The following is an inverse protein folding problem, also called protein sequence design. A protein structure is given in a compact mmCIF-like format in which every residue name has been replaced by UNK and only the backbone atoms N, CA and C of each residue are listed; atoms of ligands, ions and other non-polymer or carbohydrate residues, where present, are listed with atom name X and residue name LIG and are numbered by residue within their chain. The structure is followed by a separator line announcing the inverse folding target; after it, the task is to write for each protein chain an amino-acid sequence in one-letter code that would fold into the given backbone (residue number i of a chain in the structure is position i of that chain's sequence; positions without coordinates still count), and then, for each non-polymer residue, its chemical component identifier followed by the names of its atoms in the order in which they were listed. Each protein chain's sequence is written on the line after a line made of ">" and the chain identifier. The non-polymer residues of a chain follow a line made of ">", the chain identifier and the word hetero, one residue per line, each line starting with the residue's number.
data_IF_689978681200
#
_entry.id   IF_689978681200
#
_cell.length_a   1.000
_cell.length_b   1.000
_cell.length_c   1.000
_cell.angle_alpha   90.00
_cell.angle_beta   90.00
_cell.angle_gamma   90.00
#
_symmetry.space_group_name_H-M   'P 1'
#
loop_
_entity.id
_entity.type
_entity.pdbx_description
1 polymer ?
#
# COMPACT_ATOMS: atom_id res chain seq x y z
N UNK A 1 -42.80 14.73 -15.84
CA UNK A 1 -41.48 14.97 -15.56
C UNK A 1 -41.13 14.06 -14.46
N UNK A 2 -40.45 12.85 -14.63
CA UNK A 2 -39.68 12.13 -13.60
C UNK A 2 -38.42 12.78 -13.66
N UNK A 3 -37.95 13.72 -12.58
CA UNK A 3 -36.17 13.69 -12.13
C UNK A 3 -36.26 12.29 -12.03
N UNK A 4 -35.78 11.84 -12.77
CA UNK A 4 -34.55 10.63 -12.04
C UNK A 4 -33.38 11.34 -11.30
N UNK A 5 -33.65 10.47 -9.75
CA UNK A 5 -32.68 11.28 -9.15
C UNK A 5 -30.97 11.53 -10.19
N UNK A 6 -30.59 12.66 -9.94
CA UNK A 6 -29.40 12.96 -10.63
C UNK A 6 -28.36 11.37 -10.06
N UNK A 7 -28.49 11.09 -11.23
CA UNK A 7 -28.08 9.48 -10.79
C UNK A 7 -26.49 9.80 -9.88
N UNK A 8 -26.44 9.57 -9.26
CA UNK A 8 -24.88 9.42 -8.26
C UNK A 8 -23.78 8.86 -9.38
N UNK A 9 -23.20 10.22 -9.95
CA UNK A 9 -22.00 9.69 -11.44
C UNK A 9 -21.75 8.80 -10.56
N UNK A 10 -21.62 7.65 -11.64
CA UNK A 10 -20.78 6.24 -11.07
C UNK A 10 -19.41 6.82 -11.32
N UNK A 11 -18.92 6.77 -9.98
CA UNK A 11 -17.64 7.97 -10.14
C UNK A 11 -16.55 6.85 -10.80
N UNK A 12 -15.58 6.64 -11.34
CA UNK A 12 -14.74 5.90 -11.94
C UNK A 12 -13.70 5.10 -10.64
N UNK A 13 -13.71 3.94 -11.15
CA UNK A 13 -12.85 3.40 -9.87
C UNK A 13 -11.55 4.02 -9.51
N UNK A 14 -11.05 4.77 -8.27
CA UNK A 14 -10.17 5.53 -8.19
C UNK A 14 -8.98 4.61 -7.26
N UNK A 15 -7.84 4.32 -8.09
CA UNK A 15 -6.77 3.51 -7.06
C UNK A 15 -5.76 4.10 -6.86
N UNK A 16 -5.12 3.69 -5.80
CA UNK A 16 -4.56 4.39 -4.86
C UNK A 16 -3.34 3.45 -4.59
N UNK A 17 -2.10 3.87 -4.69
CA UNK A 17 -0.86 2.87 -4.72
C UNK A 17 0.39 2.86 -3.92
N UNK A 18 0.92 2.99 -3.16
CA UNK A 18 2.21 3.39 -2.83
C UNK A 18 2.98 4.03 -3.60
N UNK A 19 3.38 5.18 -3.09
CA UNK A 19 4.49 6.26 -3.44
C UNK A 19 5.52 6.11 -4.59
N UNK A 20 5.44 6.73 -5.79
CA UNK A 20 6.26 6.15 -6.30
C UNK A 20 7.69 6.40 -6.22
N UNK A 21 8.34 6.97 -5.32
CA UNK A 21 9.32 7.59 -4.59
C UNK A 21 10.10 6.65 -3.87
N UNK A 22 8.83 5.45 -2.82
CA UNK A 22 9.34 4.42 -2.22
C UNK A 22 9.61 3.31 -2.95
N UNK A 23 8.83 3.22 -3.94
CA UNK A 23 9.14 1.74 -5.11
C UNK A 23 10.30 2.05 -5.98
N UNK A 24 11.01 3.07 -6.23
CA UNK A 24 12.07 3.67 -7.05
C UNK A 24 13.27 3.32 -5.48
N UNK A 25 12.89 3.85 -4.51
CA UNK A 25 13.92 3.53 -3.54
C UNK A 25 14.63 1.95 -2.66
N UNK A 26 13.17 1.28 -3.03
CA UNK A 26 13.08 -0.50 -3.00
C UNK A 26 13.92 -0.59 -3.75
N UNK A 27 13.85 -0.48 -4.95
CA UNK A 27 14.43 -0.99 -6.10
C UNK A 27 15.86 -0.75 -6.35
N UNK A 28 16.11 0.74 -6.08
CA UNK A 28 17.48 1.35 -6.30
C UNK A 28 18.01 0.46 -5.13
N UNK A 29 18.00 0.14 -3.83
CA UNK A 29 18.03 -0.96 -2.57
C UNK A 29 18.79 -2.55 -3.51
N UNK A 30 17.63 -2.54 -3.68
CA UNK A 30 17.78 -4.05 -4.29
C UNK A 30 18.81 -4.12 -5.15
N UNK A 31 18.66 -3.45 -6.26
CA UNK A 31 20.12 -3.35 -7.02
C UNK A 31 21.61 -3.00 -6.44
N UNK A 32 21.49 -2.01 -5.80
CA UNK A 32 22.80 -1.99 -5.01
C UNK A 32 23.04 -3.06 -4.47
N UNK A 33 22.70 -3.79 -3.67
CA UNK A 33 22.82 -5.15 -3.19
C UNK A 33 23.05 -6.19 -4.13
N UNK A 34 22.56 -6.71 -5.62
CA UNK A 34 23.03 -7.50 -5.97
C UNK A 34 24.12 -7.11 -6.42
N UNK A 35 24.56 -5.72 -7.26
CA UNK A 35 25.88 -5.41 -7.23
C UNK A 35 27.21 -5.60 -6.27
N UNK A 36 26.71 -5.38 -4.91
CA UNK A 36 27.38 -6.02 -3.85
C UNK A 36 27.56 -7.20 -3.95
N UNK A 37 26.44 -8.68 -3.98
CA UNK A 37 26.85 -9.67 -4.11
C UNK A 37 27.75 -9.72 -5.59
N UNK A 38 27.47 -9.53 -6.45
CA UNK A 38 28.11 -10.12 -7.88
C UNK A 38 29.42 -9.64 -7.48
N UNK A 39 29.87 -8.13 -7.16
CA UNK A 39 31.48 -7.75 -6.39
C UNK A 39 31.97 -8.65 -5.88
N UNK A 40 31.50 -9.48 -4.50
CA UNK A 40 31.96 -10.42 -3.31
C UNK A 40 31.97 -11.66 -4.85
N UNK A 41 31.41 -11.96 -5.25
CA UNK A 41 31.86 -13.37 -6.36
C UNK A 41 33.45 -13.27 -6.66
N UNK A 42 33.75 -11.69 -7.56
CA UNK A 42 35.52 -11.65 -7.67
C UNK A 42 36.14 -11.37 -6.64
N UNK A 43 35.64 -11.34 -5.57
CA UNK A 43 36.57 -10.87 -4.59
C UNK A 43 37.48 -12.14 -3.82
N UNK A 44 38.32 -11.94 -3.98
CA UNK A 44 39.66 -13.49 -3.30
C UNK A 44 39.52 -13.32 -1.66
N UNK A 45 39.06 -14.43 -1.00
CA UNK A 45 38.72 -14.02 0.75
C UNK A 45 37.41 -13.61 1.05
N UNK A 46 36.08 -13.50 -0.01
CA UNK A 46 35.00 -13.23 0.71
C UNK A 46 34.69 -14.12 1.36
N UNK A 47 34.03 -13.92 2.90
CA UNK A 47 33.45 -14.67 3.95
C UNK A 47 32.40 -15.41 3.28
N UNK A 48 31.95 -16.08 4.03
CA UNK A 48 30.30 -16.87 3.59
C UNK A 48 29.29 -15.56 4.31
N UNK A 49 29.62 -15.33 5.61
CA UNK A 49 28.91 -14.72 6.15
C UNK A 49 28.56 -13.04 5.28
N UNK A 50 29.23 -12.49 4.69
CA UNK A 50 29.39 -11.98 3.86
C UNK A 50 28.38 -12.24 2.95
N UNK A 51 28.35 -12.84 1.76
CA UNK A 51 27.45 -13.76 1.04
C UNK A 51 26.08 -13.73 1.78
N UNK A 52 25.72 -13.94 3.07
CA UNK A 52 24.70 -14.47 3.46
C UNK A 52 24.07 -13.06 3.97
N UNK A 53 24.74 -12.24 4.12
CA UNK A 53 24.33 -10.72 4.42
C UNK A 53 23.72 -10.05 3.28
N UNK A 54 24.53 -10.60 1.99
CA UNK A 54 23.98 -9.92 0.67
C UNK A 54 23.04 -10.32 0.72
N UNK A 55 22.97 -11.73 0.25
CA UNK A 55 21.43 -12.61 0.03
C UNK A 55 20.35 -12.34 0.89
N UNK A 56 20.21 -12.16 2.04
CA UNK A 56 19.39 -11.66 3.22
C UNK A 56 18.98 -10.40 2.61
N UNK A 57 19.23 -9.65 2.21
CA UNK A 57 18.88 -8.02 2.13
C UNK A 57 18.40 -8.08 0.44
N UNK A 58 19.45 -8.45 -0.63
CA UNK A 58 18.36 -8.58 -2.01
C UNK A 58 17.07 -9.66 -2.09
N UNK A 59 17.32 -10.80 -1.15
CA UNK A 59 16.04 -11.06 -0.29
C UNK A 59 14.96 -10.05 0.26
N UNK A 60 15.05 -9.48 1.51
CA UNK A 60 14.69 -8.79 1.65
C UNK A 60 13.60 -7.39 1.04
N UNK A 61 14.75 -6.83 0.73
CA UNK A 61 13.86 -6.15 -0.35
C UNK A 61 13.42 -6.40 -2.02
N UNK A 62 13.55 -7.32 -2.09
CA UNK A 62 12.81 -8.18 -3.39
C UNK A 62 11.79 -8.13 -2.98
N UNK A 63 11.68 -8.95 -1.57
CA UNK A 63 9.97 -8.64 -0.73
C UNK A 63 9.22 -8.29 -0.79
N UNK A 64 10.01 -7.11 -0.37
CA UNK A 64 9.48 -5.34 -0.31
C UNK A 64 8.55 -4.78 -1.32
N UNK A 65 9.54 -5.50 -2.74
CA UNK A 65 9.06 -4.53 -4.03
C UNK A 65 7.93 -5.47 -4.36
N UNK A 66 8.07 -7.05 -4.07
CA UNK A 66 6.64 -7.56 -4.38
C UNK A 66 5.83 -6.79 -3.81
N UNK A 67 5.85 -6.98 -2.32
CA UNK A 67 4.70 -5.95 -1.62
C UNK A 67 4.12 -4.86 -1.68
N UNK A 68 4.95 -3.94 -1.92
CA UNK A 68 4.62 -2.62 -2.45
C UNK A 68 3.95 -2.63 -3.77
N UNK A 69 4.78 -3.00 -5.17
CA UNK A 69 4.01 -3.43 -6.27
C UNK A 69 2.64 -3.63 -6.09
N UNK A 70 2.17 -4.89 -5.62
CA UNK A 70 0.34 -5.41 -5.55
C UNK A 70 -0.66 -4.63 -4.36
N UNK A 71 0.62 -3.58 -3.60
CA UNK A 71 -0.51 -3.21 -2.67
C UNK A 71 -1.41 -1.98 -3.35
N UNK A 72 -2.89 -2.40 -3.61
CA UNK A 72 -4.24 -1.13 -3.92
C UNK A 72 -4.92 -1.09 -2.99
N UNK A 73 -5.34 0.06 -2.95
CA UNK A 73 -6.97 0.53 -2.69
C UNK A 73 -7.08 1.28 -3.68
N UNK A 74 -8.66 0.52 -4.30
CA UNK A 74 -9.19 1.15 -5.36
C UNK A 74 -11.02 1.61 -4.67
N UNK A 75 -11.13 2.47 -4.42
CA UNK A 75 -12.47 3.20 -3.79
C UNK A 75 -13.61 3.08 -5.35
N UNK A 76 -14.58 2.29 -5.16
CA UNK A 76 -15.81 2.59 -6.58
C UNK A 76 -16.81 3.03 -5.84
N UNK A 77 -18.17 2.99 -6.55
CA UNK A 77 -19.73 3.13 -5.75
C UNK A 77 -20.22 2.00 -4.90
N UNK A 78 -19.33 0.73 -4.90
CA UNK A 78 -19.55 -0.55 -4.29
C UNK A 78 -19.34 -0.85 -2.92
N UNK A 79 -18.03 0.16 -2.99
CA UNK A 79 -17.44 0.11 -1.45
C UNK A 79 -15.84 0.34 -1.98
N UNK A 80 -15.01 -0.29 -0.67
CA UNK A 80 -13.51 -0.04 -0.84
C UNK A 80 -12.87 -1.84 -1.28
N UNK A 81 -12.48 -1.68 -1.91
CA UNK A 81 -11.06 -3.02 -2.71
C UNK A 81 -9.56 -2.91 -2.29
N UNK A 82 -9.71 -3.78 -1.40
CA UNK A 82 -8.33 -3.66 -0.73
C UNK A 82 -7.44 -4.75 -1.31
N UNK A 83 -5.88 -4.76 -2.41
CA UNK A 83 -5.53 -6.02 -3.05
C UNK A 83 -4.16 -5.74 -2.47
N UNK A 84 -3.67 -7.23 -1.73
CA UNK A 84 -2.73 -7.47 -1.00
C UNK A 84 -1.41 -8.27 -1.61
N UNK A 85 -0.17 -8.44 -1.08
CA UNK A 85 0.29 -9.70 -1.54
C UNK A 85 -0.40 -11.19 -2.15
N UNK A 86 -1.25 -11.69 -1.02
CA UNK A 86 -1.82 -12.76 -0.71
C UNK A 86 -3.03 -12.64 -1.09
N UNK A 87 -4.07 -11.85 -0.87
CA UNK A 87 -5.26 -11.46 -1.00
C UNK A 87 -5.94 -10.02 -1.72
N UNK A 88 -7.47 -10.40 -2.04
CA UNK A 88 -8.44 -9.05 -2.66
C UNK A 88 -9.29 -9.17 -1.97
N UNK A 89 -9.41 -8.16 -1.24
CA UNK A 89 -10.90 -7.72 0.43
C UNK A 89 -11.54 -6.52 -0.04
N UNK A 90 -12.57 -6.98 -0.18
CA UNK A 90 -13.87 -6.34 -0.98
C UNK A 90 -14.28 -6.04 0.58
N UNK A 91 -14.74 -4.58 1.14
CA UNK A 91 -15.25 -3.82 1.82
C UNK A 91 -16.52 -2.83 1.24
N UNK A 92 -18.12 -3.09 2.33
CA UNK A 92 -19.10 -2.11 1.64
C UNK A 92 -18.64 -1.13 2.37
N UNK A 93 -18.98 0.47 2.08
CA UNK A 93 -18.99 1.45 3.10
C UNK A 93 -20.02 1.11 4.27
N UNK A 94 -21.00 0.62 3.76
CA UNK A 94 -21.74 0.30 5.38
C UNK A 94 -21.49 -0.40 6.10
N UNK A 95 -19.97 -1.22 6.26
CA UNK A 95 -19.48 -1.97 6.93
C UNK A 95 -18.25 -1.35 7.73
N UNK A 96 -18.26 -0.02 6.97
CA UNK A 96 -17.19 0.53 7.90
C UNK A 96 -17.84 1.67 8.80
N UNK A 97 -17.10 1.47 9.97
CA UNK A 97 -17.50 1.72 11.19
C UNK A 97 -16.91 3.04 11.72
N UNK A 98 -15.26 2.96 11.54
CA UNK A 98 -14.50 4.51 12.19
C UNK A 98 -13.46 4.19 11.40
N UNK A 99 -12.91 5.88 11.45
CA UNK A 99 -11.55 5.88 10.92
C UNK A 99 -11.01 6.77 11.68
N UNK A 100 -9.81 6.11 12.28
CA UNK A 100 -8.82 6.98 13.27
C UNK A 100 -7.24 7.51 12.53
N UNK A 101 -7.25 8.62 12.81
CA UNK A 101 -6.33 9.49 12.05
C UNK A 101 -5.07 9.26 13.69
N UNK A 102 -3.79 8.77 13.34
CA UNK A 102 -2.63 8.84 14.20
C UNK A 102 -1.32 9.24 13.94
N UNK A 103 -0.65 10.35 14.48
CA UNK A 103 0.61 10.63 13.85
C UNK A 103 1.45 9.84 14.54
N UNK A 104 2.28 9.31 13.40
CA UNK A 104 3.46 8.57 14.19
C UNK A 104 4.63 9.45 13.64
N UNK A 105 5.95 8.64 14.05
CA UNK A 105 7.33 9.19 13.79
C UNK A 105 7.73 9.37 11.88
N UNK A 106 6.91 8.31 11.27
CA UNK A 106 7.46 8.34 9.85
C UNK A 106 6.01 8.97 8.89
N UNK A 107 5.50 9.38 10.02
CA UNK A 107 3.96 10.01 9.01
C UNK A 107 2.81 10.09 9.92
N UNK A 108 1.62 10.17 8.58
CA UNK A 108 0.27 9.54 8.98
C UNK A 108 0.02 8.43 9.25
N UNK A 109 -0.24 7.73 9.98
CA UNK A 109 -1.26 6.05 9.97
C UNK A 109 -3.07 6.40 10.70
N UNK A 110 -3.65 5.50 9.29
CA UNK A 110 -5.04 5.46 9.21
C UNK A 110 -5.53 4.09 9.60
N UNK A 111 -6.33 4.17 10.88
CA UNK A 111 -6.63 2.63 10.76
C UNK A 111 -8.11 3.01 11.24
N UNK A 112 -8.64 2.08 9.79
CA UNK A 112 -10.32 1.65 9.49
C UNK A 112 -10.61 0.80 10.24
N UNK A 113 -11.60 0.75 11.02
CA UNK A 113 -12.49 -0.19 11.65
C UNK A 113 -13.48 -0.49 10.78
N UNK A 114 -13.61 -1.86 10.66
CA UNK A 114 -14.28 -2.46 9.87
C UNK A 114 -15.27 -3.47 10.26
N UNK A 115 -16.53 -3.88 9.96
CA UNK A 115 -17.47 -5.20 11.16
C UNK A 115 -16.60 -6.19 10.08
N UNK A 116 -15.97 -6.54 9.34
CA UNK A 116 -14.61 -7.95 8.84
C UNK A 116 -13.85 -7.93 9.21
N UNK A 117 -13.19 -6.74 9.94
CA UNK A 117 -11.75 -6.73 10.96
C UNK A 117 -11.17 -5.53 10.74
N UNK A 118 -10.20 -4.98 11.21
CA UNK A 118 -9.41 -3.61 10.55
C UNK A 118 -8.60 -3.73 9.63
N UNK A 119 -8.47 -2.50 9.25
CA UNK A 119 -7.73 -2.19 7.77
C UNK A 119 -7.00 -1.00 7.75
N UNK A 120 -5.72 -0.81 7.73
CA UNK A 120 -4.70 -0.32 7.77
C UNK A 120 -4.12 0.13 6.45
N UNK A 121 -3.59 2.40 6.46
CA UNK A 121 -3.09 2.41 5.74
C UNK A 121 -2.28 3.79 6.22
N UNK A 122 -1.15 3.93 5.37
CA UNK A 122 -0.27 5.42 6.24
C UNK A 122 0.12 6.26 4.98
N UNK A 123 0.48 7.48 5.28
CA UNK A 123 1.09 8.61 4.33
C UNK A 123 2.29 7.72 3.14
N UNK A 124 2.43 6.63 3.17
CA UNK A 124 3.27 6.10 2.16
C UNK A 124 2.32 5.66 1.32
N UNK A 125 1.17 5.33 1.22
CA UNK A 125 0.41 5.15 -0.09
C UNK A 125 0.24 6.19 -0.65
N UNK A 126 0.32 6.69 -1.63
CA UNK A 126 0.10 8.49 -2.95
C UNK A 126 -1.39 8.76 -2.44
N UNK A 127 -1.43 9.79 -1.92
CA UNK A 127 -3.13 10.44 -1.96
C UNK A 127 -3.57 9.87 -0.96
N UNK A 128 -3.09 9.51 0.22
CA UNK A 128 -3.42 8.68 1.26
C UNK A 128 -4.62 9.75 1.76
N UNK A 129 -4.65 11.05 1.79
CA UNK A 129 -5.41 12.66 2.12
C UNK A 129 -6.77 12.41 1.54
N UNK A 130 -6.66 12.03 0.28
CA UNK A 130 -7.89 11.92 -0.32
C UNK A 130 -8.58 10.74 -0.80
N UNK A 131 -7.92 9.31 -0.10
CA UNK A 131 -8.21 8.01 0.13
C UNK A 131 -9.46 8.39 1.42
N UNK A 132 -8.43 8.91 2.50
CA UNK A 132 -8.96 9.02 3.47
C UNK A 132 -10.78 9.47 3.56
N UNK A 133 -10.57 10.82 2.70
CA UNK A 133 -11.67 11.89 2.67
C UNK A 133 -12.55 10.90 1.79
N UNK A 134 -12.61 10.39 0.82
CA UNK A 134 -13.95 9.37 0.35
C UNK A 134 -13.77 8.10 0.98
N UNK A 135 -12.92 7.77 2.14
CA UNK A 135 -13.79 6.42 2.69
C UNK A 135 -14.76 7.29 3.67
N UNK A 136 -14.34 8.55 4.44
CA UNK A 136 -15.11 9.19 5.30
C UNK A 136 -16.21 9.53 4.85
N UNK A 137 -16.16 10.26 3.63
CA UNK A 137 -17.28 10.74 2.80
C UNK A 137 -18.44 9.68 2.25
N UNK A 138 -18.03 8.56 1.86
CA UNK A 138 -18.21 7.56 1.35
C UNK A 138 -19.10 6.80 2.29
N UNK A 139 -18.66 6.20 3.47
CA UNK A 139 -18.97 5.97 4.54
C UNK A 139 -20.06 6.67 5.83
N UNK A 140 -20.30 7.98 5.43
CA UNK A 140 -21.45 8.78 6.19
C UNK A 140 -20.74 9.02 7.20
N UNK A 141 -19.41 9.25 7.99
CA UNK A 141 -18.77 9.02 8.95
C UNK A 141 -18.85 10.62 9.74
N UNK A 142 -19.18 11.89 8.97
CA UNK A 142 -18.63 13.06 8.63
C UNK A 142 -20.04 13.10 8.91
#
# INVERSE_FOLDING_TARGET
>A
MVQLPRGREALAPETFRPRAVLRTVVLAADTLWIGVFVALLGLQGATRSAFLSAAFFIALFTACSMFYGRLAYTVSDSGLTVRTFSAVRHFSFEDILRVDVLPTLLGTSYAVRTRLGPLQFSSLLGGHERLCHLIVRRAGLV
#
